data_IF_904585870856
#
_entry.id   IF_904585870856
#
_cell.length_a   1.000
_cell.length_b   1.000
_cell.length_c   1.000
_cell.angle_alpha   90.00
_cell.angle_beta   90.00
_cell.angle_gamma   90.00
#
_symmetry.space_group_name_H-M   'P 1'
#
loop_
_entity.id
_entity.type
_entity.pdbx_description
1 polymer ?
#
# COMPACT_ATOMS: atom_id res chain seq x y z
N UNK A 1 15.03 6.19 9.85
CA UNK A 1 13.69 5.98 9.88
C UNK A 1 12.79 7.39 10.77
N UNK A 2 13.73 8.05 11.68
CA UNK A 2 13.19 8.64 13.06
C UNK A 2 12.77 10.16 11.62
N UNK A 3 11.66 10.87 12.19
CA UNK A 3 11.07 12.17 12.06
C UNK A 3 10.25 12.03 10.66
N UNK A 4 9.29 10.98 10.49
CA UNK A 4 7.74 11.15 10.14
C UNK A 4 6.90 11.62 10.72
N UNK A 5 6.39 12.92 10.70
CA UNK A 5 5.48 13.00 11.81
C UNK A 5 4.35 12.01 12.32
N UNK A 6 4.25 12.06 13.32
CA UNK A 6 3.32 10.76 13.85
C UNK A 6 1.76 10.85 13.66
N UNK A 7 1.33 10.00 12.26
CA UNK A 7 0.03 10.44 11.65
C UNK A 7 0.03 10.13 10.12
N UNK A 8 1.40 10.78 9.66
CA UNK A 8 1.84 10.42 7.81
C UNK A 8 1.25 9.32 7.42
N UNK A 9 1.76 8.11 7.99
CA UNK A 9 1.42 7.09 7.16
C UNK A 9 -0.42 6.54 7.50
N UNK A 10 -0.71 7.46 8.83
CA UNK A 10 -2.38 6.98 8.78
C UNK A 10 -3.14 8.28 7.46
N UNK A 11 -2.67 9.27 7.21
CA UNK A 11 -3.29 10.33 6.71
C UNK A 11 -3.04 9.74 4.89
N UNK A 12 -1.66 9.24 4.76
CA UNK A 12 -1.76 8.50 3.75
C UNK A 12 -2.68 7.25 3.30
N UNK A 13 -3.17 6.32 4.42
CA UNK A 13 -3.95 5.16 4.37
C UNK A 13 -5.11 6.41 4.14
N UNK A 14 -5.67 7.24 5.29
CA UNK A 14 -7.22 7.75 4.77
C UNK A 14 -7.67 8.21 3.57
N UNK A 15 -5.90 9.05 2.94
CA UNK A 15 -6.16 9.13 1.11
C UNK A 15 -6.45 7.91 0.52
N UNK A 16 -5.90 7.47 0.31
CA UNK A 16 -6.29 5.79 -0.23
C UNK A 16 -7.57 5.60 -0.25
N UNK A 17 -8.17 5.40 1.17
CA UNK A 17 -9.62 4.95 1.10
C UNK A 17 -10.33 5.99 0.34
N UNK A 18 -9.68 7.31 0.62
CA UNK A 18 -10.77 8.19 -0.19
C UNK A 18 -10.75 7.92 -1.66
N UNK A 19 -9.78 8.05 -2.52
CA UNK A 19 -9.76 7.80 -3.79
C UNK A 19 -10.51 6.04 -3.81
N UNK A 20 -11.09 5.45 -3.28
CA UNK A 20 -11.68 4.18 -3.96
C UNK A 20 -10.83 2.94 -4.00
N UNK A 21 -9.19 3.49 -3.15
CA UNK A 21 -8.55 1.99 -3.94
C UNK A 21 -8.80 0.85 -3.00
N UNK A 22 -8.74 -0.29 -4.00
CA UNK A 22 -9.22 -1.81 -3.43
C UNK A 22 -7.72 -2.56 -3.11
N UNK A 23 -6.96 -2.04 -3.42
CA UNK A 23 -5.54 -3.08 -3.14
C UNK A 23 -4.43 -1.36 -3.42
N UNK A 24 -3.48 -1.94 -2.50
CA UNK A 24 -1.53 -1.25 -2.60
C UNK A 24 -1.11 -1.65 -2.56
N UNK A 25 0.31 -1.39 -3.37
CA UNK A 25 1.66 -1.89 -3.56
C UNK A 25 2.42 -1.30 -2.62
N UNK A 26 3.03 -2.39 -2.12
CA UNK A 26 4.63 -1.16 -1.16
C UNK A 26 5.54 -2.40 -1.09
N UNK A 27 7.09 -1.62 -0.82
CA UNK A 27 7.85 -2.43 -0.42
C UNK A 27 7.74 -3.09 0.94
N UNK A 28 7.32 -1.80 1.84
CA UNK A 28 7.17 -2.15 3.38
C UNK A 28 5.97 -1.16 3.60
N UNK A 29 5.67 -1.76 4.66
CA UNK A 29 4.62 -1.11 5.30
C UNK A 29 5.18 -1.31 7.11
N UNK A 30 4.36 0.27 7.48
CA UNK A 30 4.55 0.52 9.10
C UNK A 30 3.27 0.00 9.42
N UNK A 31 3.63 -0.55 10.96
CA UNK A 31 2.37 -1.01 12.19
C UNK A 31 1.16 -0.40 11.86
N UNK A 32 0.93 1.08 11.56
CA UNK A 32 0.10 2.11 11.39
C UNK A 32 -1.08 2.20 10.49
N UNK A 33 -0.04 2.20 9.42
CA UNK A 33 -1.00 2.21 7.45
C UNK A 33 -1.51 0.96 7.20
N UNK A 34 -0.53 -0.33 7.51
CA UNK A 34 -0.82 -1.68 7.24
C UNK A 34 -2.43 -1.71 7.74
N UNK A 35 -2.64 -1.16 9.35
CA UNK A 35 -4.19 -2.02 10.25
C UNK A 35 -5.30 -1.17 9.32
N UNK A 36 -4.70 0.16 8.94
CA UNK A 36 -5.55 1.18 9.06
C UNK A 36 -6.30 0.57 7.43
N UNK A 37 -5.25 0.58 6.54
CA UNK A 37 -5.85 -0.20 5.26
C UNK A 37 -6.50 -1.43 5.07
N UNK A 38 -5.84 -2.35 6.33
CA UNK A 38 -6.63 -3.88 6.16
C UNK A 38 -8.15 -3.82 7.10
N UNK A 39 -8.02 -2.60 7.90
CA UNK A 39 -9.60 -2.17 8.60
C UNK A 39 -10.53 -1.88 7.31
N UNK A 40 -10.33 -0.66 6.38
CA UNK A 40 -10.93 -0.35 4.90
C UNK A 40 -11.12 -1.27 4.60
N UNK A 41 -10.96 -2.73 4.14
CA UNK A 41 -10.71 -3.57 3.13
C UNK A 41 -9.77 -3.54 1.97
N UNK A 42 -8.69 -2.51 2.30
CA UNK A 42 -7.88 -2.52 1.21
C UNK A 42 -6.72 -3.20 1.07
N UNK A 43 -6.46 -3.96 -0.08
CA UNK A 43 -5.78 -5.32 0.10
C UNK A 43 -4.61 -4.78 -0.41
N UNK A 44 -3.71 -5.39 0.98
CA UNK A 44 -2.17 -4.33 0.92
C UNK A 44 -0.99 -5.89 0.47
N UNK A 45 -0.37 -5.34 -0.85
CA UNK A 45 0.60 -6.53 -1.53
C UNK A 45 2.11 -5.75 -1.27
N UNK A 46 2.70 -6.54 -0.77
CA UNK A 46 4.16 -6.31 -0.27
C UNK A 46 4.90 -7.33 -1.63
N UNK A 47 5.35 -6.25 -2.71
CA UNK A 47 6.70 -6.68 -3.56
C UNK A 47 8.07 -6.48 -3.52
N UNK A 48 9.08 -7.14 -3.97
CA UNK A 48 9.92 -7.21 -4.04
C UNK A 48 10.33 -5.23 -4.58
N UNK A 49 11.57 -4.83 -3.79
CA UNK A 49 12.16 -3.70 -4.11
C UNK A 49 13.03 -3.46 -5.49
N UNK A 50 12.85 -2.48 -6.46
CA UNK A 50 13.75 -2.40 -7.66
C UNK A 50 13.04 -3.35 -8.66
N UNK A 51 11.81 -3.37 -8.58
CA UNK A 51 11.32 -4.06 -10.01
C UNK A 51 10.29 -2.69 -10.53
N UNK A 52 9.85 -3.03 -11.77
CA UNK A 52 9.03 -2.27 -12.79
C UNK A 52 7.37 -2.44 -12.14
N UNK A 53 6.57 -1.51 -11.81
CA UNK A 53 5.47 -1.21 -11.50
C UNK A 53 4.50 -2.31 -12.41
N UNK A 54 4.71 -2.66 -13.52
CA UNK A 54 4.26 -3.31 -14.51
C UNK A 54 4.48 -4.88 -14.24
N UNK A 55 5.84 -5.23 -13.93
CA UNK A 55 6.09 -6.78 -12.94
C UNK A 55 5.03 -6.70 -11.61
N UNK A 56 5.36 -5.72 -10.84
CA UNK A 56 4.52 -5.62 -9.68
C UNK A 56 3.46 -6.25 -9.67
N UNK A 57 2.31 -5.39 -11.03
CA UNK A 57 1.08 -5.92 -10.70
C UNK A 57 0.48 -7.27 -11.11
N UNK A 58 1.29 -7.38 -12.30
CA UNK A 58 1.47 -9.58 -12.77
C UNK A 58 1.70 -10.06 -11.67
N UNK A 59 2.83 -10.21 -11.04
CA UNK A 59 3.10 -10.40 -9.61
C UNK A 59 1.54 -10.72 -8.70
N UNK A 60 1.22 -9.42 -8.30
CA UNK A 60 -0.03 -9.59 -7.59
C UNK A 60 -1.24 -10.12 -8.58
N UNK A 61 -1.92 -10.32 -9.31
CA UNK A 61 -2.67 -10.84 -10.40
C UNK A 61 -3.73 -9.72 -11.00
N UNK A 62 -3.13 -8.38 -11.14
CA UNK A 62 -4.34 -7.26 -11.27
C UNK A 62 -3.89 -7.25 -12.59
N UNK A 63 -2.63 -7.15 -13.12
CA UNK A 63 -2.62 -7.38 -14.86
C UNK A 63 -2.19 -8.56 -15.32
N UNK A 64 -3.50 -9.24 -16.16
CA UNK A 64 -3.17 -10.08 -17.24
C UNK A 64 -1.83 -10.15 -17.94
N UNK A 65 -1.42 -11.10 -18.71
CA UNK A 65 -0.87 -10.66 -19.72
C UNK A 65 -1.06 -11.24 -20.74
#
# INVERSE_FOLDING_TARGET
FASLPHGAGVSIAQWIISIGARAVLGVAFGPNIGVVLQQAGVAVHMVPPNIRVVDALKMVGILRA
#
